data_IF_497675645427
#
_entry.id   IF_497675645427
#
_cell.length_a   1.000
_cell.length_b   1.000
_cell.length_c   1.000
_cell.angle_alpha   90.00
_cell.angle_beta   90.00
_cell.angle_gamma   90.00
#
_symmetry.space_group_name_H-M   'P 1'
#
loop_
_entity.id
_entity.type
_entity.pdbx_description
1 polymer ?
#
# COMPACT_ATOMS: atom_id res chain seq x y z
N UNK A 1 1.55 -16.23 16.46
CA UNK A 1 1.39 -14.53 15.93
C UNK A 1 1.57 -14.89 14.68
N UNK A 2 0.97 -14.48 13.70
CA UNK A 2 1.65 -14.36 12.50
C UNK A 2 2.16 -13.61 11.75
N UNK A 3 3.05 -14.24 11.00
CA UNK A 3 4.00 -13.25 10.63
C UNK A 3 4.34 -12.41 9.21
N UNK A 4 4.94 -11.32 9.55
CA UNK A 4 3.98 -10.03 8.18
C UNK A 4 5.59 -9.48 7.35
N UNK A 5 5.21 -9.82 6.37
CA UNK A 5 6.03 -8.59 5.51
C UNK A 5 5.51 -7.59 5.47
N UNK A 6 6.20 -6.57 5.71
CA UNK A 6 5.95 -5.29 5.06
C UNK A 6 6.05 -4.91 3.58
N UNK A 7 5.63 -4.34 2.39
CA UNK A 7 5.79 -4.21 1.43
C UNK A 7 5.47 -2.93 0.56
N UNK A 8 6.96 -2.15 0.33
CA UNK A 8 6.03 -0.64 -0.08
C UNK A 8 7.10 0.04 -1.12
N UNK A 9 6.20 0.49 -1.65
CA UNK A 9 6.75 1.05 -3.04
C UNK A 9 6.74 2.83 -3.01
N UNK A 10 8.38 3.24 -3.60
CA UNK A 10 8.62 4.42 -3.15
C UNK A 10 8.83 5.32 -4.51
N UNK A 11 9.04 6.65 -4.23
CA UNK A 11 9.60 7.79 -5.30
C UNK A 11 9.40 8.96 -4.45
N UNK A 12 10.76 9.36 -4.44
CA UNK A 12 11.29 10.72 -4.03
C UNK A 12 10.30 11.43 -2.71
N UNK A 13 10.50 9.95 -1.64
CA UNK A 13 9.42 9.77 -0.20
C UNK A 13 10.50 10.42 0.87
N UNK A 14 11.77 11.25 0.58
CA UNK A 14 12.44 11.79 1.73
C UNK A 14 12.06 12.17 2.79
N UNK A 15 11.22 13.22 2.70
CA UNK A 15 10.30 13.85 4.04
C UNK A 15 9.11 13.19 4.94
N UNK A 16 8.92 12.32 3.93
CA UNK A 16 7.50 11.53 4.97
C UNK A 16 8.14 9.73 5.41
N UNK A 17 9.15 9.40 4.51
CA UNK A 17 9.08 7.74 4.67
C UNK A 17 9.64 7.36 6.60
N UNK A 18 10.80 8.17 6.84
CA UNK A 18 10.88 7.62 7.88
C UNK A 18 9.78 7.76 9.01
N UNK A 19 9.12 8.66 9.21
CA UNK A 19 8.11 9.13 10.14
C UNK A 19 7.18 7.59 9.70
N UNK A 20 6.70 7.44 8.57
CA UNK A 20 5.69 5.68 7.99
C UNK A 20 6.71 4.67 8.65
N UNK A 21 7.56 4.37 8.45
CA UNK A 21 8.98 3.64 9.08
C UNK A 21 8.63 3.71 10.68
N UNK A 22 9.07 4.49 11.18
CA UNK A 22 8.89 4.38 12.67
C UNK A 22 7.95 4.57 13.28
N UNK A 23 6.46 4.30 12.40
CA UNK A 23 4.87 4.12 13.23
C UNK A 23 4.52 2.77 12.84
N UNK A 24 5.74 1.73 12.15
CA UNK A 24 5.45 0.30 11.92
C UNK A 24 6.62 -0.51 12.16
N UNK A 25 7.39 -0.33 11.54
CA UNK A 25 8.71 -1.15 11.07
C UNK A 25 8.74 -2.08 12.37
N UNK A 26 8.81 -2.04 13.58
CA UNK A 26 9.03 -2.93 14.89
C UNK A 26 7.72 -4.06 15.19
N UNK A 27 6.72 -3.43 14.32
CA UNK A 27 5.16 -4.54 13.79
C UNK A 27 5.41 -5.73 12.85
N UNK A 28 6.59 -5.53 12.29
CA UNK A 28 6.52 -6.16 11.23
C UNK A 28 8.02 -7.28 11.14
N UNK A 29 8.01 -8.57 10.50
CA UNK A 29 8.69 -9.42 10.46
C UNK A 29 10.09 -9.51 9.44
N UNK A 30 9.45 -8.57 8.09
CA UNK A 30 10.01 -8.47 7.25
C UNK A 30 9.54 -7.15 6.95
N UNK A 31 10.79 -6.31 6.04
CA UNK A 31 10.76 -5.23 5.26
C UNK A 31 11.10 -4.94 4.02
N UNK A 32 10.20 -4.99 2.97
CA UNK A 32 10.74 -4.70 1.65
C UNK A 32 10.32 -3.72 1.22
N UNK A 33 11.27 -2.84 0.51
CA UNK A 33 11.37 -1.48 -0.08
C UNK A 33 11.47 -1.52 -1.63
N UNK A 34 10.69 -0.85 -2.60
CA UNK A 34 10.70 -1.11 -3.73
C UNK A 34 10.76 0.13 -4.17
N UNK A 35 11.96 0.81 -4.88
CA UNK A 35 12.24 2.21 -5.38
C UNK A 35 12.15 2.02 -6.79
N UNK A 36 11.04 3.25 -7.20
CA UNK A 36 10.91 3.47 -8.49
C UNK A 36 11.69 4.34 -9.47
N UNK A 37 13.06 4.83 -8.68
CA UNK A 37 13.63 5.48 -9.28
C UNK A 37 13.42 6.95 -8.57
N UNK A 38 13.33 7.26 -7.19
CA UNK A 38 14.30 7.86 -6.68
C UNK A 38 15.43 8.92 -6.89
N UNK A 39 15.42 10.22 -6.82
CA UNK A 39 16.59 10.97 -7.06
C UNK A 39 17.19 11.72 -5.90
N UNK A 40 16.26 11.78 -4.80
CA UNK A 40 16.62 12.49 -3.18
C UNK A 40 16.89 11.06 -2.49
N UNK A 41 16.88 11.32 -1.19
CA UNK A 41 17.54 10.72 -0.31
C UNK A 41 16.92 9.25 0.55
N UNK A 42 15.48 8.85 -0.37
CA UNK A 42 14.39 7.95 0.21
C UNK A 42 14.94 6.68 -0.28
N UNK A 43 16.44 6.17 -0.44
CA UNK A 43 16.97 4.85 -0.20
C UNK A 43 17.85 5.11 0.73
N UNK A 44 18.26 6.14 1.06
CA UNK A 44 19.55 6.35 2.16
C UNK A 44 18.43 6.33 3.39
N UNK A 45 17.31 6.99 3.78
CA UNK A 45 16.64 6.46 4.54
C UNK A 45 16.25 4.92 5.17
N UNK A 46 15.31 4.14 3.53
CA UNK A 46 15.08 3.23 3.94
C UNK A 46 16.04 2.14 4.13
N UNK A 47 17.58 2.53 3.87
CA UNK A 47 18.39 1.55 4.14
C UNK A 47 18.94 1.88 5.75
N UNK A 48 18.40 2.71 6.75
CA UNK A 48 18.31 2.83 8.02
C UNK A 48 17.69 1.70 8.29
N UNK A 49 16.01 0.84 7.75
CA UNK A 49 15.25 -0.03 8.21
C UNK A 49 15.32 -1.51 7.54
N UNK A 50 16.16 -1.73 6.33
CA UNK A 50 16.24 -2.57 5.62
C UNK A 50 17.33 -2.86 4.57
N UNK A 51 17.82 -4.01 4.90
CA UNK A 51 18.66 -4.24 3.64
C UNK A 51 18.31 -4.69 2.08
N UNK A 52 16.47 -4.41 2.28
CA UNK A 52 15.93 -5.81 1.43
C UNK A 52 15.19 -4.71 0.29
N UNK A 53 15.83 -3.55 -0.19
CA UNK A 53 15.74 -2.66 -1.07
C UNK A 53 15.94 -2.91 -2.98
N UNK A 54 15.04 -2.91 -3.37
CA UNK A 54 15.14 -3.08 -4.42
C UNK A 54 14.54 -2.07 -5.42
N UNK A 55 15.37 -1.78 -6.57
CA UNK A 55 15.01 -1.12 -7.85
C UNK A 55 14.38 -1.88 -8.55
N UNK A 56 13.24 -0.82 -9.21
CA UNK A 56 11.74 -1.38 -10.29
C UNK A 56 12.08 -0.17 -11.39
N UNK A 57 12.45 -0.64 -12.47
CA UNK A 57 12.06 0.19 -13.41
C UNK A 57 10.59 1.05 -13.73
N UNK A 58 10.30 2.28 -13.26
CA UNK A 58 8.73 2.86 -13.05
C UNK A 58 7.99 2.18 -14.83
N UNK A 59 6.93 1.87 -14.84
CA UNK A 59 6.46 1.41 -16.46
C UNK A 59 5.37 2.21 -16.00
N UNK A 60 4.95 3.47 -15.26
CA UNK A 60 3.42 4.03 -15.66
C UNK A 60 2.56 2.68 -14.72
N UNK A 61 2.86 1.80 -14.00
CA UNK A 61 1.82 0.74 -13.51
C UNK A 61 2.17 0.79 -11.99
N UNK A 62 1.43 0.97 -11.28
CA UNK A 62 1.48 0.25 -9.96
C UNK A 62 1.09 -0.85 -9.71
N UNK A 63 -0.01 -1.46 -10.42
CA UNK A 63 0.19 -3.15 -10.05
C UNK A 63 1.53 -3.76 -10.43
N UNK A 64 2.33 -3.23 -11.28
CA UNK A 64 3.30 -4.21 -11.75
C UNK A 64 4.40 -3.72 -10.76
N UNK A 65 4.71 -2.86 -10.34
CA UNK A 65 5.29 -2.38 -9.19
C UNK A 65 5.38 -3.36 -7.84
N UNK A 66 3.73 -3.20 -7.47
CA UNK A 66 3.24 -4.02 -6.31
C UNK A 66 3.47 -5.38 -6.56
N UNK A 67 3.38 -6.12 -7.61
CA UNK A 67 3.17 -7.68 -7.56
C UNK A 67 4.95 -7.62 -7.92
N UNK A 68 5.56 -6.94 -8.43
CA UNK A 68 6.71 -7.06 -7.90
C UNK A 68 7.66 -7.16 -6.39
N UNK A 69 6.60 -6.32 -5.88
CA UNK A 69 6.94 -6.17 -4.30
C UNK A 69 6.81 -7.11 -3.37
N UNK A 70 4.96 -7.76 -4.23
CA UNK A 70 4.89 -8.67 -3.55
C UNK A 70 5.82 -9.90 -3.55
N UNK A 71 6.18 -10.22 -4.88
CA UNK A 71 7.14 -11.67 -5.35
C UNK A 71 8.32 -11.31 -3.89
N UNK A 72 8.88 -10.49 -3.35
CA UNK A 72 9.85 -10.67 -2.54
C UNK A 72 9.70 -10.94 -1.40
N UNK A 73 8.33 -11.08 -0.98
CA UNK A 73 7.75 -11.13 0.66
C UNK A 73 7.47 -12.42 0.97
N UNK A 74 8.40 -12.95 2.31
CA UNK A 74 8.79 -14.67 2.63
C UNK A 74 7.64 -15.24 3.66
N UNK A 75 7.17 -14.21 4.24
CA UNK A 75 6.47 -14.46 5.69
C UNK A 75 4.75 -14.74 5.26
N UNK A 76 4.22 -15.01 6.01
CA UNK A 76 2.92 -15.67 5.43
C UNK A 76 1.55 -14.48 5.52
N UNK A 77 1.74 -13.15 5.72
CA UNK A 77 0.88 -12.13 5.02
C UNK A 77 1.52 -10.91 5.02
N UNK A 78 1.26 -10.21 4.01
CA UNK A 78 2.12 -9.06 3.26
C UNK A 78 1.00 -7.74 3.72
N UNK A 79 1.89 -7.11 4.60
CA UNK A 79 1.30 -5.71 4.56
C UNK A 79 1.61 -4.86 3.87
N UNK A 80 1.04 -3.90 2.95
CA UNK A 80 0.75 -2.94 2.09
C UNK A 80 1.21 -1.34 2.65
N UNK A 81 1.67 -0.55 2.92
CA UNK A 81 1.94 0.95 3.47
C UNK A 81 2.27 1.88 2.14
N UNK A 82 1.48 2.72 2.02
CA UNK A 82 2.08 4.43 1.32
C UNK A 82 3.17 4.94 2.26
N UNK A 83 4.09 6.06 1.77
CA UNK A 83 5.04 6.14 2.28
C UNK A 83 4.52 7.54 3.29
N UNK A 84 3.34 7.83 3.10
CA UNK A 84 2.67 8.97 3.72
C UNK A 84 1.57 8.26 4.60
N UNK A 85 1.34 7.15 5.10
CA UNK A 85 0.64 6.44 6.41
C UNK A 85 1.30 6.13 7.47
N UNK A 86 0.64 6.54 8.44
CA UNK A 86 0.87 5.95 10.09
C UNK A 86 0.00 5.42 11.02
N UNK A 87 0.39 5.13 11.59
CA UNK A 87 -0.10 4.07 12.87
C UNK A 87 0.30 5.15 14.19
N UNK A 88 -1.16 5.42 14.76
CA UNK A 88 -0.57 6.23 16.01
C UNK A 88 -0.28 4.85 17.01
N UNK A 89 -0.03 5.47 18.56
CA UNK A 89 0.13 4.38 19.28
C UNK A 89 -1.41 3.48 19.55
N UNK A 90 -2.60 4.22 19.53
CA UNK A 90 -3.50 3.30 19.81
C UNK A 90 -3.74 2.02 18.75
N UNK A 91 -3.77 2.82 17.45
CA UNK A 91 -3.77 1.70 16.62
C UNK A 91 -2.72 0.82 16.15
N UNK A 92 -1.30 1.29 16.32
CA UNK A 92 -0.21 -0.01 16.59
C UNK A 92 -0.77 -1.22 17.85
N UNK A 93 -1.14 -0.51 18.75
CA UNK A 93 -1.40 -2.10 20.23
C UNK A 93 -3.18 -2.52 18.89
N UNK A 94 -3.81 -2.04 18.19
CA UNK A 94 -4.65 -2.78 17.96
C UNK A 94 -4.30 -3.94 16.35
N UNK A 95 -3.44 -3.05 16.20
CA UNK A 95 -2.74 -4.25 14.92
C UNK A 95 -1.95 -5.32 15.61
N UNK A 96 -1.59 -5.29 16.60
CA UNK A 96 -1.02 -5.92 17.38
C UNK A 96 -1.80 -7.17 17.77
N UNK A 97 -2.86 -6.49 18.47
CA UNK A 97 -3.89 -7.75 18.97
C UNK A 97 -4.01 -8.54 17.39
N UNK A 98 -4.61 -7.86 16.17
CA UNK A 98 -4.78 -8.30 15.07
C UNK A 98 -4.12 -9.55 14.81
N UNK A 99 -2.72 -9.06 14.90
CA UNK A 99 -1.30 -10.22 14.78
C UNK A 99 -1.78 -11.41 15.28
N UNK A 100 -2.01 -11.05 16.75
CA UNK A 100 -2.04 -12.10 17.80
C UNK A 100 -2.88 -13.26 17.59
N UNK A 101 -4.41 -12.38 16.41
CA UNK A 101 -5.88 -13.39 16.88
C UNK A 101 -6.00 -13.68 15.31
N UNK A 102 -4.92 -13.62 14.40
CA UNK A 102 -5.58 -13.59 13.09
C UNK A 102 -5.66 -15.05 12.60
N UNK A 103 -7.10 -15.74 12.27
CA UNK A 103 -6.91 -16.61 11.94
C UNK A 103 -6.36 -17.34 10.46
N UNK A 104 -6.52 -18.51 9.99
CA UNK A 104 -5.26 -19.17 9.08
C UNK A 104 -6.41 -18.88 7.68
N UNK A 105 -7.61 -19.08 7.70
CA UNK A 105 -8.47 -18.86 6.64
C UNK A 105 -9.12 -17.03 6.21
N UNK A 106 -8.47 -16.53 7.01
CA UNK A 106 -8.53 -15.17 6.46
C UNK A 106 -7.68 -14.56 5.30
N UNK A 107 -7.86 -14.13 4.52
CA UNK A 107 -7.13 -13.97 3.16
C UNK A 107 -6.52 -12.74 2.88
N UNK A 108 -7.63 -11.96 3.23
CA UNK A 108 -7.79 -9.97 3.21
C UNK A 108 -7.89 -9.65 4.65
N UNK A 109 -7.61 -8.49 4.96
CA UNK A 109 -7.69 -7.66 6.37
C UNK A 109 -7.82 -6.39 5.55
N UNK A 110 -9.40 -5.74 5.62
CA UNK A 110 -9.34 -4.31 5.47
C UNK A 110 -9.11 -3.66 6.83
N UNK A 111 -8.84 -2.77 6.54
CA UNK A 111 -8.22 -1.73 7.91
C UNK A 111 -8.77 -0.11 7.35
N UNK A 112 -9.18 0.44 8.35
CA UNK A 112 -10.04 2.06 8.15
C UNK A 112 -9.01 2.82 7.82
N UNK A 113 -9.04 3.47 6.26
CA UNK A 113 -8.25 4.38 5.76
C UNK A 113 -9.10 5.93 6.36
N UNK A 114 -7.80 6.81 7.07
CA UNK A 114 -8.61 8.04 7.69
C UNK A 114 -7.85 9.47 7.13
N UNK A 115 -8.46 9.90 6.10
CA UNK A 115 -7.49 10.52 5.38
C UNK A 115 -7.92 11.93 6.11
N UNK A 116 -6.42 12.78 7.04
CA UNK A 116 -6.29 14.39 7.62
C UNK A 116 -6.58 15.16 7.11
N UNK A 117 -7.10 16.40 6.45
CA UNK A 117 -6.95 17.58 5.87
C UNK A 117 -8.16 17.40 5.58
N UNK A 118 -8.89 19.04 4.75
CA UNK A 118 -9.76 19.65 4.23
C UNK A 118 -10.05 19.27 2.52
N UNK A 119 -8.91 18.48 1.93
CA UNK A 119 -9.55 18.20 1.33
C UNK A 119 -11.02 17.43 0.47
N UNK A 120 -11.84 18.30 0.11
CA UNK A 120 -13.23 18.44 -0.29
C UNK A 120 -13.05 18.06 -1.45
N UNK A 121 -12.38 16.59 -2.14
CA UNK A 121 -13.49 16.25 -2.99
C UNK A 121 -14.39 15.21 -3.02
N UNK A 122 -15.37 15.02 -3.78
CA UNK A 122 -16.52 14.02 -3.80
C UNK A 122 -16.30 12.55 -3.44
N UNK A 123 -15.17 12.11 -4.02
CA UNK A 123 -14.85 10.85 -3.62
C UNK A 123 -13.59 10.40 -2.17
N UNK A 124 -13.60 11.35 -1.13
CA UNK A 124 -13.05 11.18 -0.37
C UNK A 124 -13.72 11.34 0.76
N UNK A 125 -14.43 10.01 1.30
CA UNK A 125 -15.27 9.37 2.38
C UNK A 125 -14.08 10.26 3.44
N UNK A 126 -14.42 10.47 4.76
CA UNK A 126 -13.63 10.74 5.58
C UNK A 126 -12.83 9.45 6.08
N UNK A 127 -13.42 8.57 6.44
CA UNK A 127 -13.26 6.76 6.71
C UNK A 127 -13.87 6.06 5.45
N UNK A 128 -12.97 5.19 5.23
CA UNK A 128 -13.02 3.76 4.40
C UNK A 128 -12.18 2.83 4.68
N UNK A 129 -12.76 1.69 4.45
CA UNK A 129 -12.17 0.27 4.36
C UNK A 129 -11.36 0.30 3.07
N UNK A 130 -10.02 -0.33 3.40
CA UNK A 130 -9.07 -0.80 2.19
C UNK A 130 -8.59 -1.87 2.57
N UNK A 131 -8.20 -2.72 1.61
CA UNK A 131 -7.40 -3.63 1.69
C UNK A 131 -6.22 -3.51 1.97
N UNK A 132 -5.52 -3.77 3.38
CA UNK A 132 -4.28 -3.50 3.64
C UNK A 132 -3.37 -4.64 3.71
N UNK A 133 -3.54 -5.99 4.79
CA UNK A 133 -2.97 -7.23 4.96
C UNK A 133 -3.69 -8.24 3.85
N UNK A 134 -2.70 -8.92 2.92
CA UNK A 134 -3.07 -10.05 2.34
C UNK A 134 -2.01 -11.28 2.79
N UNK A 135 -3.15 -12.22 2.64
CA UNK A 135 -2.17 -13.77 2.99
C UNK A 135 -1.45 -14.15 1.92
N UNK A 136 0.08 -14.79 1.84
CA UNK A 136 1.46 -14.59 0.94
C UNK A 136 0.71 -16.38 0.27
N UNK A 137 -0.12 -17.38 1.09
CA UNK A 137 -0.03 -18.35 0.14
C UNK A 137 -1.02 -18.37 -0.83
N UNK A 138 -1.82 -17.35 -1.29
CA UNK A 138 -2.68 -17.23 -2.78
C UNK A 138 -1.71 -16.40 -3.17
N UNK A 139 -1.57 -16.35 -4.46
CA UNK A 139 -1.28 -15.59 -5.51
C UNK A 139 -1.98 -14.63 -5.58
N UNK A 140 -2.12 -13.68 -4.87
CA UNK A 140 -2.63 -12.55 -5.79
C UNK A 140 -2.08 -11.56 -6.62
N UNK A 141 -3.50 -11.62 -7.78
CA UNK A 141 -2.33 -10.58 -8.83
C UNK A 141 -3.08 -9.18 -8.76
N UNK A 142 -2.60 -8.07 -8.82
CA UNK A 142 -2.81 -6.78 -8.70
C UNK A 142 -2.71 -6.67 -10.37
N UNK A 143 -4.05 -5.88 -10.22
CA UNK A 143 -4.64 -5.57 -11.53
C UNK A 143 -5.15 -4.25 -11.76
N UNK A 144 -4.66 -3.45 -12.74
CA UNK A 144 -5.13 -1.90 -13.21
C UNK A 144 -3.74 -1.25 -12.72
N UNK A 145 -3.84 -0.02 -13.55
CA UNK A 145 -2.10 0.63 -13.82
C UNK A 145 -2.34 1.87 -12.18
N UNK A 146 -3.94 2.36 -12.20
CA UNK A 146 -4.31 2.92 -11.05
C UNK A 146 -5.36 2.86 -10.52
N UNK A 147 -4.71 3.07 -9.37
CA UNK A 147 -6.33 2.34 -8.37
C UNK A 147 -6.39 0.82 -8.47
N UNK A 148 -5.25 0.15 -8.36
CA UNK A 148 -4.78 -1.07 -8.49
C UNK A 148 -6.06 -2.24 -7.31
N UNK A 149 -6.47 -2.81 -8.08
CA UNK A 149 -7.14 -4.06 -7.14
C UNK A 149 -7.11 -5.68 -7.49
N UNK A 150 -7.35 -6.40 -6.61
CA UNK A 150 -7.24 -7.59 -6.42
C UNK A 150 -8.20 -8.28 -7.27
N UNK A 151 -7.94 -10.05 -8.25
CA UNK A 151 -9.04 -10.15 -9.02
C UNK A 151 -9.78 -11.34 -8.65
N UNK A 152 -9.32 -11.79 -7.68
CA UNK A 152 -10.13 -12.65 -7.01
C UNK A 152 -10.90 -12.50 -5.66
N UNK A 153 -12.23 -13.68 -5.02
CA UNK A 153 -13.08 -13.00 -4.00
C UNK A 153 -12.73 -13.60 -3.21
N UNK A 154 -12.15 -13.18 -2.19
CA UNK A 154 -11.39 -13.73 -1.22
C UNK A 154 -11.77 -13.66 -0.02
N UNK A 155 -11.70 -14.06 1.10
CA UNK A 155 -11.95 -14.21 2.39
C UNK A 155 -11.78 -13.09 3.54
N UNK A 156 -12.61 -11.79 3.45
CA UNK A 156 -12.09 -10.90 3.93
C UNK A 156 -12.73 -10.66 5.80
N UNK A 157 -11.48 -9.79 6.39
CA UNK A 157 -12.12 -9.53 7.65
C UNK A 157 -11.97 -7.92 7.86
N UNK A 158 -13.06 -7.22 8.50
CA UNK A 158 -12.79 -5.67 8.75
C UNK A 158 -12.03 -5.47 9.94
N UNK A 159 -11.03 -4.81 9.98
CA UNK A 159 -10.84 -4.60 11.45
C UNK A 159 -10.65 -3.33 11.87
N UNK A 160 -11.00 -3.06 13.47
CA UNK A 160 -10.97 -1.76 13.80
C UNK A 160 -9.47 -1.11 13.60
N UNK A 161 -8.59 -1.36 12.83
CA UNK A 161 -7.45 -0.53 12.62
C UNK A 161 -7.10 0.17 12.14
N UNK A 162 -7.00 1.93 12.35
CA UNK A 162 -7.05 2.96 11.18
C UNK A 162 -5.84 3.31 11.10
N UNK A 163 -5.47 3.53 9.67
CA UNK A 163 -4.32 3.84 9.01
C UNK A 163 -4.46 5.70 8.97
N UNK A 164 -3.40 6.42 9.38
CA UNK A 164 -3.59 8.03 8.91
C UNK A 164 -3.01 8.02 8.23
N UNK A 165 -3.66 8.60 6.74
CA UNK A 165 -3.09 9.12 5.56
C UNK A 165 -2.85 10.60 5.38
N UNK A 166 -1.63 11.04 5.87
CA UNK A 166 -0.90 12.05 5.76
C UNK A 166 -0.01 12.47 5.00
N UNK A 167 -0.75 13.06 3.63
CA UNK A 167 -0.09 13.23 2.53
C UNK A 167 0.42 15.07 2.51
N UNK A 168 1.45 15.02 2.10
CA UNK A 168 2.32 16.64 1.62
C UNK A 168 1.69 17.26 0.49
N UNK A 169 1.08 16.67 -0.69
CA UNK A 169 1.00 17.05 -1.60
C UNK A 169 0.31 15.92 -2.80
N UNK A 170 -0.92 16.57 -3.57
CA UNK A 170 -1.72 15.93 -4.34
C UNK A 170 -1.24 15.86 -5.16
N UNK A 171 -1.26 14.24 -5.51
CA UNK A 171 -0.93 13.33 -6.49
C UNK A 171 -1.85 13.79 -7.85
N UNK A 172 -2.59 14.34 -8.23
CA UNK A 172 -3.82 14.28 -8.57
C UNK A 172 -3.53 14.77 -10.42
N UNK A 173 -2.52 15.34 -10.79
CA UNK A 173 -1.84 15.39 -11.99
C UNK A 173 -0.76 13.82 -12.62
N UNK A 174 -0.40 13.48 -11.59
CA UNK A 174 0.32 12.22 -11.85
C UNK A 174 -0.79 11.17 -12.12
N UNK A 175 -1.49 10.87 -11.07
CA UNK A 175 -2.59 10.47 -11.48
C UNK A 175 -3.38 10.17 -12.73
N UNK A 176 -3.73 11.13 -13.23
CA UNK A 176 -4.41 11.45 -14.40
C UNK A 176 -3.46 10.88 -15.50
N UNK A 177 -2.43 10.98 -15.90
CA UNK A 177 -1.25 11.33 -16.58
C UNK A 177 -1.36 9.54 -16.72
N UNK A 178 -1.28 8.89 -15.43
CA UNK A 178 -1.07 7.39 -15.98
C UNK A 178 -2.79 6.81 -16.67
N UNK A 179 -3.41 7.38 -15.88
CA UNK A 179 -4.91 6.80 -16.90
C UNK A 179 -4.67 7.24 -18.34
N UNK A 180 -4.46 8.45 -18.77
CA UNK A 180 -4.47 8.62 -19.79
C UNK A 180 -3.63 7.59 -21.07
N UNK A 181 -2.53 7.37 -20.04
CA UNK A 181 -1.33 6.42 -21.05
C UNK A 181 -1.70 5.05 -21.00
N UNK A 182 -2.65 4.96 -19.74
CA UNK A 182 -3.12 3.35 -20.17
C UNK A 182 -4.16 3.24 -20.85
N UNK A 183 -5.05 4.15 -20.77
CA UNK A 183 -6.04 4.18 -22.04
C UNK A 183 -5.73 3.92 -23.69
N UNK A 184 -4.82 4.63 -23.53
CA UNK A 184 -3.88 5.03 -24.64
C UNK A 184 -3.31 3.35 -25.59
N UNK A 185 -2.59 2.91 -24.00
CA UNK A 185 -2.11 1.32 -24.59
C UNK A 185 -3.06 -0.14 -24.90
N UNK A 186 -4.04 0.44 -23.67
CA UNK A 186 -5.13 -0.65 -23.92
C UNK A 186 -6.55 -0.88 -24.02
N UNK A 187 -7.02 0.73 -24.54
CA UNK A 187 -7.53 1.09 -25.03
C UNK A 187 -9.12 0.58 -24.30
N UNK A 188 -9.29 0.09 -23.23
CA UNK A 188 -10.28 -0.55 -22.26
C UNK A 188 -9.88 -0.68 -20.43
N UNK A 189 -10.75 -0.18 -19.74
CA UNK A 189 -10.61 -0.05 -18.15
C UNK A 189 -11.30 -1.26 -17.95
N UNK A 190 -10.97 -1.94 -16.60
CA UNK A 190 -12.32 -2.72 -15.57
C UNK A 190 -13.42 -1.51 -15.16
N UNK A 191 -14.31 -2.16 -15.17
CA UNK A 191 -15.64 -1.38 -14.40
C UNK A 191 -15.02 -0.30 -13.22
N UNK A 192 -14.28 -0.66 -12.38
CA UNK A 192 -14.11 0.17 -11.36
C UNK A 192 -13.56 1.51 -11.69
N UNK A 193 -12.13 1.44 -12.47
CA UNK A 193 -11.48 2.37 -13.29
C UNK A 193 -12.40 3.39 -14.28
N UNK A 194 -13.63 2.69 -14.66
CA UNK A 194 -14.44 3.38 -15.80
C UNK A 194 -14.98 4.50 -14.87
N UNK A 195 -15.90 4.11 -13.69
CA UNK A 195 -16.69 4.32 -12.64
C UNK A 195 -16.17 5.87 -11.91
N UNK A 196 -14.98 5.63 -12.06
CA UNK A 196 -13.87 6.45 -10.97
C UNK A 196 -14.10 7.38 -11.78
N UNK A 197 -13.64 7.87 -13.07
CA UNK A 197 -12.89 8.55 -14.44
C UNK A 197 -14.38 8.98 -15.11
N UNK A 198 -15.41 8.71 -14.83
CA UNK A 198 -16.95 9.21 -15.67
C UNK A 198 -17.62 10.10 -14.58
#
# INVERSE_FOLDING_TARGET
MATISLCMIVKNESAVLARCLDSIADLMDEIIIVDTGSTDNTKEIAAQYTSRIYDFKWTSDFSAARNFSFSKATMEYIYTADADEILDDANRERFLRLKGALLPEIEIVQMKYVTQGTFDTVLNAKKEYRPKLFRRLRTFTWIDPIHETVRLTPVTFDSDVEILHCPQSLHSKRDFSIFIKAFEHDGQFSPKIRTMYA
#
